data_IF_353829196079
#
_entry.id   IF_353829196079
#
_cell.length_a   1.000
_cell.length_b   1.000
_cell.length_c   1.000
_cell.angle_alpha   90.00
_cell.angle_beta   90.00
_cell.angle_gamma   90.00
#
_symmetry.space_group_name_H-M   'P 1'
#
loop_
_entity.id
_entity.type
_entity.pdbx_description
1 polymer ?
#
# COMPACT_ATOMS: atom_id res chain seq x y z
N UNK A 1 -8.93 31.66 20.28
CA UNK A 1 -9.93 30.96 20.01
C UNK A 1 -8.42 30.64 19.23
N UNK A 2 -7.49 29.34 19.26
CA UNK A 2 -6.42 28.97 18.65
C UNK A 2 -7.66 28.36 17.56
N UNK A 3 -6.73 28.75 16.12
CA UNK A 3 -6.98 28.55 15.04
C UNK A 3 -6.37 26.95 14.71
N UNK A 4 -7.02 25.80 14.63
CA UNK A 4 -6.40 24.74 14.07
C UNK A 4 -6.09 24.91 13.27
N UNK A 5 -4.67 24.93 13.11
CA UNK A 5 -3.96 25.02 11.57
C UNK A 5 -4.11 23.55 10.70
N UNK A 6 -5.21 23.43 10.52
CA UNK A 6 -5.68 22.64 9.38
C UNK A 6 -4.09 22.13 8.55
N UNK A 7 -2.93 21.11 8.86
CA UNK A 7 -2.23 20.81 8.29
C UNK A 7 -2.61 19.52 7.26
N UNK A 8 -2.17 20.28 5.90
CA UNK A 8 -2.48 19.48 4.65
C UNK A 8 -1.79 17.79 5.12
N UNK A 9 -3.07 16.79 5.11
CA UNK A 9 -2.74 15.49 5.44
C UNK A 9 -2.65 15.11 4.06
N UNK A 10 -1.37 14.46 3.57
CA UNK A 10 -0.74 13.63 2.45
C UNK A 10 -0.12 12.39 2.94
N UNK A 11 -0.80 11.71 3.32
CA UNK A 11 -0.08 9.89 3.66
C UNK A 11 0.13 9.14 2.65
N UNK A 12 1.37 8.65 2.98
CA UNK A 12 1.84 7.15 2.01
C UNK A 12 2.14 6.57 3.30
N UNK A 13 1.50 5.42 2.67
CA UNK A 13 1.59 3.88 3.34
C UNK A 13 1.92 2.80 3.05
N UNK A 14 2.88 2.04 3.77
CA UNK A 14 3.50 1.14 2.98
C UNK A 14 3.97 0.11 3.85
N UNK A 15 4.82 -1.06 3.20
CA UNK A 15 4.91 -2.34 4.23
C UNK A 15 4.26 -3.97 3.51
N UNK A 16 4.96 -4.95 3.62
CA UNK A 16 4.78 -5.94 3.46
C UNK A 16 2.93 -6.58 3.29
N UNK A 17 2.78 -7.48 2.43
CA UNK A 17 1.64 -7.84 2.29
C UNK A 17 1.28 -8.32 3.30
N UNK A 18 0.02 -8.13 3.53
CA UNK A 18 -0.80 -8.03 4.76
C UNK A 18 -0.50 -7.66 6.26
N UNK A 19 0.26 -6.66 6.25
CA UNK A 19 0.55 -5.72 7.45
C UNK A 19 -0.55 -4.62 7.39
N UNK A 20 -1.42 -5.01 7.18
CA UNK A 20 -2.35 -3.97 7.61
C UNK A 20 -2.92 -2.85 7.04
N UNK A 21 -1.44 -1.99 5.92
CA UNK A 21 -1.61 -0.85 5.25
C UNK A 21 -3.04 -0.53 4.26
N UNK A 22 -3.94 -1.27 3.70
CA UNK A 22 -5.31 -0.73 3.15
C UNK A 22 -6.52 -0.76 4.01
N UNK A 23 -6.93 -1.18 5.47
CA UNK A 23 -7.18 -1.26 6.64
C UNK A 23 -6.87 0.44 7.21
N UNK A 24 -5.63 0.52 7.71
CA UNK A 24 -5.53 2.05 7.70
C UNK A 24 -5.32 2.85 7.02
N UNK A 25 -5.50 2.57 5.69
CA UNK A 25 -5.44 3.98 4.93
C UNK A 25 -7.15 4.16 4.78
N UNK A 26 -7.49 2.88 4.69
CA UNK A 26 -9.45 3.13 4.60
C UNK A 26 -9.48 4.05 5.84
N UNK A 27 -9.59 3.29 7.31
CA UNK A 27 -9.71 4.38 8.29
C UNK A 27 -9.15 5.53 8.74
N UNK A 28 -8.23 5.80 7.99
CA UNK A 28 -7.74 7.43 8.11
C UNK A 28 -8.01 8.27 7.02
N UNK A 29 -8.36 7.58 5.85
CA UNK A 29 -9.55 8.44 4.91
C UNK A 29 -10.74 8.62 5.53
N UNK A 30 -11.68 7.71 6.20
CA UNK A 30 -13.07 7.80 6.87
C UNK A 30 -12.86 9.24 8.05
N UNK A 31 -12.09 9.05 8.63
CA UNK A 31 -11.68 9.54 9.90
C UNK A 31 -10.99 11.44 9.47
N UNK A 32 -10.46 11.00 8.58
CA UNK A 32 -10.13 12.59 7.94
C UNK A 32 -10.44 13.17 6.52
N UNK A 33 -11.25 12.49 6.37
CA UNK A 33 -11.44 12.73 4.86
C UNK A 33 -11.05 13.00 3.54
N UNK A 34 -9.69 12.11 3.22
CA UNK A 34 -9.07 11.61 2.60
C UNK A 34 -8.88 11.33 1.54
N UNK A 35 -8.77 11.78 0.35
CA UNK A 35 -8.98 11.13 -1.07
C UNK A 35 -8.01 9.51 -0.60
N UNK A 36 -8.41 8.35 -0.92
CA UNK A 36 -8.04 7.15 -1.11
C UNK A 36 -7.41 6.65 -2.68
N UNK A 37 -5.93 5.90 -2.19
CA UNK A 37 -5.51 5.70 -3.92
C UNK A 37 -4.98 4.13 -3.08
N UNK A 38 -5.29 2.89 -3.51
CA UNK A 38 -4.68 1.81 -3.31
C UNK A 38 -4.02 1.46 -4.88
N UNK A 39 -2.52 1.55 -4.77
CA UNK A 39 -1.73 1.07 -5.54
C UNK A 39 -2.09 0.00 -6.46
N UNK A 40 -2.42 -1.18 -5.98
CA UNK A 40 -2.87 -2.28 -6.84
C UNK A 40 -4.03 -1.90 -8.04
N UNK A 41 -4.57 -0.71 -7.77
CA UNK A 41 -5.55 -0.68 -9.00
C UNK A 41 -4.66 0.25 -10.10
N UNK A 42 -3.72 0.64 -10.07
CA UNK A 42 -3.39 1.15 -10.88
C UNK A 42 -1.29 -0.10 -11.40
N UNK A 43 -0.98 -0.73 -10.49
CA UNK A 43 0.18 -1.57 -10.64
C UNK A 43 0.07 -2.89 -11.52
N UNK A 44 -1.35 -2.81 -11.84
CA UNK A 44 -1.95 -3.72 -13.39
C UNK A 44 -2.60 -3.53 -14.28
N UNK A 45 -2.61 -4.44 -15.16
CA UNK A 45 -3.37 -4.42 -16.40
C UNK A 45 -4.50 -5.15 -15.69
N UNK A 46 -5.96 -4.80 -16.57
CA UNK A 46 -6.54 -5.30 -16.25
C UNK A 46 -7.25 -6.86 -16.85
N UNK A 47 -7.67 -7.51 -16.15
CA UNK A 47 -7.74 -8.80 -16.39
C UNK A 47 -8.55 -9.27 -17.59
N UNK A 48 -8.32 -9.58 -18.84
CA UNK A 48 -9.50 -9.67 -20.03
C UNK A 48 -9.41 -10.92 -20.43
N UNK A 49 -10.29 -11.47 -21.08
CA UNK A 49 -10.43 -12.88 -21.86
C UNK A 49 -9.04 -13.38 -22.29
N UNK A 50 -8.44 -12.56 -22.65
CA UNK A 50 -7.37 -12.79 -23.79
C UNK A 50 -5.52 -12.11 -23.01
N UNK A 51 -6.02 -12.36 -21.81
CA UNK A 51 -4.68 -11.92 -20.52
C UNK A 51 -5.31 -12.02 -19.02
N UNK A 52 -5.36 -13.45 -18.87
CA UNK A 52 -6.26 -14.22 -17.99
C UNK A 52 -4.67 -14.16 -16.70
N UNK A 53 -3.35 -13.98 -17.16
CA UNK A 53 -2.87 -13.91 -15.70
C UNK A 53 -2.39 -12.35 -15.18
N UNK A 54 -2.25 -12.21 -13.97
CA UNK A 54 -1.89 -10.58 -13.63
C UNK A 54 -0.85 -10.25 -14.97
N UNK A 55 -0.75 -8.91 -15.42
CA UNK A 55 0.15 -8.65 -15.83
C UNK A 55 0.57 -7.07 -15.27
N UNK A 56 2.12 -6.56 -14.84
CA UNK A 56 2.36 -5.70 -14.28
C UNK A 56 2.28 -4.35 -15.05
N UNK A 57 1.43 -3.31 -15.00
CA UNK A 57 1.07 -2.09 -15.95
C UNK A 57 2.83 -1.46 -15.96
N UNK A 58 2.86 -0.49 -17.01
CA UNK A 58 4.05 0.15 -16.78
C UNK A 58 4.14 0.83 -15.94
N UNK A 59 5.05 1.33 -15.22
CA UNK A 59 5.56 2.20 -14.13
C UNK A 59 5.39 3.51 -14.85
N UNK A 60 5.54 4.04 -15.88
CA UNK A 60 5.40 5.49 -16.06
C UNK A 60 3.81 5.51 -16.34
N UNK A 61 2.98 4.62 -16.74
CA UNK A 61 1.76 4.49 -16.91
C UNK A 61 1.22 4.84 -15.56
N UNK A 62 1.31 3.98 -14.52
CA UNK A 62 1.10 4.44 -13.20
C UNK A 62 1.37 5.22 -12.51
N UNK A 63 2.85 5.65 -12.26
CA UNK A 63 2.85 7.38 -12.38
C UNK A 63 2.41 8.30 -12.95
N UNK A 64 1.88 8.58 -13.86
CA UNK A 64 1.33 8.85 -14.71
C UNK A 64 -0.43 9.48 -13.65
N UNK A 65 -0.82 8.43 -13.46
CA UNK A 65 -2.12 7.95 -12.42
C UNK A 65 -1.97 8.46 -11.57
N UNK A 66 -1.41 7.95 -10.71
CA UNK A 66 -0.44 8.46 -9.43
C UNK A 66 -0.71 10.09 -9.44
N UNK A 67 -0.29 10.55 -10.41
CA UNK A 67 -0.16 12.29 -10.61
C UNK A 67 -0.68 13.02 -10.93
N UNK A 68 -1.99 12.26 -11.48
CA UNK A 68 -3.60 12.88 -11.79
C UNK A 68 -4.17 12.48 -10.52
N UNK A 69 -4.13 11.90 -10.03
CA UNK A 69 -4.72 11.54 -8.04
C UNK A 69 -4.33 12.54 -7.45
N UNK A 70 -3.13 12.98 -7.25
CA UNK A 70 -2.62 13.96 -6.66
C UNK A 70 -2.38 14.91 -6.68
N UNK A 71 -3.10 15.70 -8.00
CA UNK A 71 -3.31 16.80 -8.72
C UNK A 71 -5.02 17.30 -8.49
N UNK A 72 -6.01 16.34 -8.46
CA UNK A 72 -7.13 16.22 -8.01
C UNK A 72 -7.40 16.19 -6.76
N UNK A 73 -6.65 16.07 -5.57
CA UNK A 73 -6.93 15.82 -4.42
C UNK A 73 -6.01 16.38 -3.76
N UNK A 74 -6.25 17.66 -2.70
CA UNK A 74 -5.52 18.41 -1.68
C UNK A 74 -5.20 17.62 -0.50
N UNK A 75 -6.07 17.01 -0.10
CA UNK A 75 -5.12 15.41 1.07
C UNK A 75 -6.46 14.25 0.41
N UNK A 76 -4.96 13.41 0.40
CA UNK A 76 -4.78 12.04 0.26
C UNK A 76 -4.23 11.54 0.99
N UNK A 77 -4.33 9.76 1.06
CA UNK A 77 -3.80 8.96 1.77
C UNK A 77 -3.71 7.95 0.03
N UNK A 78 -2.06 7.32 -0.17
CA UNK A 78 -1.59 6.01 -1.12
C UNK A 78 -1.33 5.38 -0.31
N UNK A 79 -1.45 4.15 -0.85
CA UNK A 79 -1.09 3.09 0.07
C UNK A 79 -0.39 1.69 -0.90
N UNK A 80 -0.01 0.86 -0.29
CA UNK A 80 0.52 0.08 -1.63
C UNK A 80 2.16 -0.40 -0.90
N UNK A 81 3.06 -1.99 -1.83
CA UNK A 81 4.05 -2.44 -1.41
C UNK A 81 5.06 -1.90 -2.75
N UNK A 82 4.67 -1.04 -3.90
CA UNK A 82 5.62 -0.84 -5.08
C UNK A 82 6.03 0.39 -4.32
N UNK A 83 7.65 -0.03 -3.99
CA UNK A 83 8.73 0.75 -3.63
C UNK A 83 8.79 2.12 -5.35
N UNK A 84 8.88 1.59 -6.61
CA UNK A 84 9.03 2.02 -7.43
C UNK A 84 8.07 2.99 -7.48
N UNK A 85 6.86 2.57 -7.33
CA UNK A 85 5.39 4.18 -7.74
C UNK A 85 5.62 4.85 -6.25
N UNK A 86 5.94 3.90 -4.71
CA UNK A 86 5.73 5.17 -4.25
C UNK A 86 6.64 6.33 -3.76
N UNK A 87 7.94 6.22 -4.23
CA UNK A 87 9.07 6.48 -4.29
C UNK A 87 8.38 8.42 -5.36
N UNK A 88 7.19 8.16 -6.12
CA UNK A 88 6.81 8.86 -6.86
C UNK A 88 6.11 10.09 -5.95
N UNK A 89 5.08 9.59 -5.11
CA UNK A 89 4.35 10.85 -4.14
C UNK A 89 5.48 10.88 -3.16
N UNK A 90 6.41 10.81 -2.38
CA UNK A 90 7.19 10.90 -1.38
C UNK A 90 7.17 12.83 -1.44
N UNK A 91 7.27 12.93 -2.46
CA UNK A 91 7.94 14.12 -2.53
C UNK A 91 6.33 15.48 -2.00
N UNK A 92 5.64 14.70 -2.56
CA UNK A 92 4.30 14.99 -2.09
C UNK A 92 3.47 15.12 -1.18
N UNK A 93 3.93 14.19 -0.05
CA UNK A 93 3.29 13.84 0.95
C UNK A 93 3.75 14.36 2.01
N UNK A 94 3.54 14.74 3.33
CA UNK A 94 3.43 15.21 4.18
C UNK A 94 4.26 13.90 5.57
N UNK A 95 3.63 13.30 5.60
CA UNK A 95 4.23 11.84 6.32
C UNK A 95 3.93 10.64 5.62
N UNK A 96 4.44 9.97 5.93
CA UNK A 96 4.28 8.22 5.92
C UNK A 96 4.43 7.66 6.94
N UNK A 97 4.03 6.26 6.83
CA UNK A 97 3.57 5.60 7.95
C UNK A 97 4.17 3.83 7.00
N UNK A 98 5.11 3.43 7.85
CA UNK A 98 5.73 2.20 7.59
C UNK A 98 5.18 1.39 9.09
N UNK A 99 4.34 0.33 8.31
CA UNK A 99 3.85 -1.06 8.79
C UNK A 99 5.07 -1.77 8.21
N UNK A 100 5.81 -2.28 9.12
CA UNK A 100 7.35 -2.74 9.41
C UNK A 100 6.92 -4.18 10.36
N UNK A 101 5.74 -4.94 10.40
CA UNK A 101 5.50 -6.16 11.44
C UNK A 101 6.22 -6.96 11.04
N UNK A 102 6.53 -7.87 11.85
CA UNK A 102 7.14 -9.60 11.97
C UNK A 102 6.49 -10.31 10.83
N UNK A 103 6.82 -11.44 10.19
CA UNK A 103 6.57 -12.01 9.03
C UNK A 103 5.44 -12.72 9.69
N UNK A 104 5.72 -13.55 11.15
CA UNK A 104 4.52 -14.31 11.96
C UNK A 104 2.99 -13.34 11.69
N UNK A 105 3.14 -12.18 11.92
CA UNK A 105 1.56 -11.03 11.76
C UNK A 105 1.12 -10.42 10.76
N UNK A 106 1.76 -10.66 9.92
CA UNK A 106 1.57 -10.70 8.10
C UNK A 106 1.13 -12.04 8.00
N UNK A 107 1.55 -13.20 8.32
CA UNK A 107 0.86 -14.17 7.97
C UNK A 107 -0.66 -14.68 8.64
N UNK A 108 -0.91 -14.22 10.34
CA UNK A 108 -1.77 -14.30 11.14
C UNK A 108 -2.76 -13.22 10.24
N UNK A 109 -2.61 -12.51 9.95
CA UNK A 109 -3.38 -11.42 9.02
C UNK A 109 -3.97 -11.66 8.07
N UNK A 110 -2.79 -12.12 6.98
CA UNK A 110 -3.44 -12.91 6.20
C UNK A 110 -4.51 -14.39 6.04
N UNK A 111 -4.51 -15.01 6.68
CA UNK A 111 -5.56 -16.12 7.12
C UNK A 111 -6.57 -15.69 8.22
N UNK A 112 -7.02 -14.62 8.57
CA UNK A 112 -8.20 -13.86 9.29
C UNK A 112 -8.31 -12.98 8.03
N UNK A 113 -8.03 -12.98 7.30
CA UNK A 113 -8.64 -11.79 6.40
C UNK A 113 -9.75 -12.36 5.83
N UNK A 114 -11.15 -10.95 6.32
CA UNK A 114 -12.14 -11.20 5.55
C UNK A 114 -12.61 -11.04 3.93
N UNK A 115 -13.40 -11.89 2.96
CA UNK A 115 -13.48 -11.15 1.88
C UNK A 115 -12.90 -10.10 1.04
N UNK A 116 -12.04 -10.19 0.25
CA UNK A 116 -11.73 -9.30 -0.72
C UNK A 116 -12.13 -8.77 -2.01
N UNK A 117 -13.55 -8.79 -2.17
CA UNK A 117 -14.50 -8.73 -3.41
C UNK A 117 -14.27 -7.92 -4.34
N UNK A 118 -13.08 -7.12 -4.13
CA UNK A 118 -12.71 -6.52 -5.26
C UNK A 118 -11.25 -6.90 -5.51
N UNK A 119 -10.77 -8.04 -4.84
CA UNK A 119 -9.56 -8.73 -5.38
C UNK A 119 -10.15 -10.02 -5.82
N UNK A 120 -10.88 -10.56 -5.49
CA UNK A 120 -11.09 -12.23 -5.57
C UNK A 120 -13.13 -12.37 -5.72
N UNK A 121 -13.11 -13.33 -6.46
CA UNK A 121 -14.97 -13.05 -7.17
C UNK A 121 -15.30 -13.65 -5.85
N UNK A 122 -14.77 -14.84 -5.13
CA UNK A 122 -15.48 -15.38 -3.87
C UNK A 122 -14.39 -15.57 -2.74
N UNK A 123 -14.79 -16.14 -1.83
CA UNK A 123 -13.61 -16.24 -0.43
C UNK A 123 -13.05 -17.76 -0.91
N UNK A 124 -13.79 -18.40 -1.87
CA UNK A 124 -13.18 -19.64 -2.08
C UNK A 124 -12.03 -19.39 -2.88
N UNK A 125 -11.94 -18.40 -3.74
CA UNK A 125 -10.78 -18.12 -4.98
C UNK A 125 -9.91 -17.49 -3.80
N UNK A 126 -10.14 -16.60 -3.08
CA UNK A 126 -9.20 -16.08 -1.94
C UNK A 126 -9.03 -16.93 -0.97
N UNK A 127 -9.27 -18.04 -0.77
CA UNK A 127 -8.52 -18.99 0.20
C UNK A 127 -7.72 -20.29 -0.82
N UNK A 128 -8.12 -20.20 -2.24
CA UNK A 128 -7.41 -21.08 -2.70
C UNK A 128 -5.92 -20.22 -2.99
N UNK A 129 -6.14 -18.71 -3.13
CA UNK A 129 -4.87 -18.24 -3.44
C UNK A 129 -3.48 -18.34 -2.17
N UNK A 130 -4.22 -18.31 -1.18
CA UNK A 130 -3.67 -17.87 0.13
C UNK A 130 -2.07 -18.74 0.26
N UNK A 131 -1.88 -19.93 -0.51
CA UNK A 131 -0.61 -20.49 -0.18
C UNK A 131 0.33 -20.08 -1.08
N UNK A 132 0.06 -19.16 -1.85
CA UNK A 132 0.81 -18.21 -2.82
C UNK A 132 0.95 -16.96 -2.14
N UNK A 133 -0.30 -16.24 -1.53
CA UNK A 133 -0.08 -15.14 -0.65
C UNK A 133 1.29 -15.50 0.39
N UNK A 134 1.11 -16.47 1.07
CA UNK A 134 1.79 -16.91 2.35
C UNK A 134 3.31 -17.05 1.86
N UNK A 135 3.49 -17.29 0.84
CA UNK A 135 5.07 -17.50 0.13
C UNK A 135 5.48 -16.25 -0.09
N UNK A 136 4.84 -15.49 -1.05
CA UNK A 136 5.20 -14.31 -1.23
C UNK A 136 5.52 -13.18 0.00
N UNK A 137 4.84 -12.98 1.57
CA UNK A 137 4.88 -12.68 2.60
C UNK A 137 6.11 -13.02 3.13
N UNK A 138 6.34 -14.13 2.59
CA UNK A 138 7.24 -14.99 3.45
C UNK A 138 8.86 -14.42 3.00
N UNK A 139 8.62 -14.30 1.59
CA UNK A 139 10.51 -13.54 0.97
C UNK A 139 10.42 -12.23 1.35
N UNK A 140 9.99 -11.80 1.64
CA UNK A 140 10.21 -10.36 1.62
C UNK A 140 11.13 -9.68 2.34
N UNK A 141 12.19 -10.37 3.53
CA UNK A 141 13.15 -10.09 4.24
C UNK A 141 14.34 -10.47 2.99
N UNK A 142 14.19 -11.20 2.56
CA UNK A 142 15.16 -11.97 1.73
C UNK A 142 14.89 -11.68 -0.31
N UNK A 143 13.82 -11.25 -0.88
CA UNK A 143 13.88 -10.13 -1.77
C UNK A 143 14.42 -9.44 -1.84
N UNK A 144 15.06 -8.80 -3.34
CA UNK A 144 15.71 -7.48 -3.48
C UNK A 144 15.46 -6.83 -4.31
N UNK A 145 13.64 -7.25 -4.75
CA UNK A 145 12.83 -6.23 -5.76
C UNK A 145 11.83 -4.84 -5.47
N UNK A 146 11.54 -4.37 -5.68
CA UNK A 146 10.33 -3.23 -5.49
C UNK A 146 9.56 -3.24 -4.11
N UNK A 147 9.39 -4.83 -3.61
CA UNK A 147 8.54 -5.36 -2.79
C UNK A 147 9.06 -5.46 -1.64
N UNK A 148 10.63 -5.64 -1.62
CA UNK A 148 11.73 -5.77 -0.31
C UNK A 148 11.54 -4.88 0.97
N UNK A 149 12.19 -5.80 2.07
CA UNK A 149 12.01 -4.93 3.11
C UNK A 149 13.09 -4.13 3.08
N UNK A 150 14.24 -4.26 2.62
CA UNK A 150 15.16 -3.39 1.79
C UNK A 150 14.62 -2.05 1.22
N UNK A 151 13.91 -2.37 0.08
CA UNK A 151 13.42 -1.32 -0.76
C UNK A 151 12.59 -0.07 0.59
N UNK A 152 11.62 -0.57 0.97
CA UNK A 152 10.93 -0.33 2.18
C UNK A 152 11.55 0.58 3.11
N UNK A 153 12.18 0.15 3.85
CA UNK A 153 13.49 0.42 4.88
C UNK A 153 13.86 1.72 4.32
N UNK A 154 14.13 1.85 2.81
CA UNK A 154 15.36 2.61 2.11
C UNK A 154 14.13 3.55 2.18
N UNK A 155 12.82 3.86 1.58
CA UNK A 155 11.90 4.94 1.43
C UNK A 155 11.89 5.68 3.12
N UNK A 156 11.52 5.04 3.74
CA UNK A 156 11.38 5.23 5.15
C UNK A 156 12.40 5.80 5.80
N UNK A 157 13.89 5.45 5.85
CA UNK A 157 14.73 6.33 5.93
C UNK A 157 15.78 7.35 5.14
N UNK A 158 14.83 7.05 3.94
CA UNK A 158 15.53 8.41 2.86
C UNK A 158 14.51 9.82 2.89
N UNK A 159 13.36 9.49 3.97
CA UNK A 159 12.22 10.47 3.89
C UNK A 159 12.99 11.61 4.65
N UNK A 160 12.33 12.87 4.14
CA UNK A 160 12.47 13.71 5.41
C UNK A 160 11.15 14.62 5.96
N UNK A 161 10.71 14.51 7.22
CA UNK A 161 9.00 15.18 7.82
C UNK A 161 8.66 13.84 8.39
N UNK A 162 7.08 14.30 9.24
CA UNK A 162 6.87 13.05 9.67
C UNK A 162 6.78 11.55 9.56
N UNK A 163 7.51 10.95 10.35
CA UNK A 163 7.29 9.48 9.84
C UNK A 163 7.16 8.48 10.92
N UNK A 164 6.33 7.57 10.51
CA UNK A 164 5.95 6.61 12.14
C UNK A 164 5.96 5.08 11.38
N UNK A 165 6.86 4.46 12.32
CA UNK A 165 6.76 3.03 11.92
C UNK A 165 6.19 2.26 13.25
N UNK A 166 5.20 1.29 12.86
CA UNK A 166 4.40 0.40 13.76
C UNK A 166 5.56 -1.29 13.49
N UNK A 167 5.38 -2.04 14.41
CA UNK A 167 5.89 -3.06 14.08
C UNK A 167 4.93 -4.63 15.21
N UNK A 168 3.85 -3.94 15.09
CA UNK A 168 2.73 -4.87 15.68
C UNK A 168 1.48 -4.22 14.69
N UNK A 169 0.43 -5.32 15.38
CA UNK A 169 -0.99 -4.53 14.87
C UNK A 169 -1.90 -3.71 15.93
N UNK A 170 -0.84 -2.80 17.10
CA UNK A 170 -1.35 -2.07 17.83
C UNK A 170 -1.75 -0.40 17.26
#
# INVERSE_FOLDING_TARGET
>A
MLEASCEVKRIVIFGNSASGKSSLAKMLAEQHQLAHLDLDTLAWLPITEYSSMPQRQSVDISVSEINTFIKQNNQWVIEGCYSDLLSHSLEKCSEVIFLNLPIELCFSNAKNRPWEAHKYKTKADQDNNLPMLLDWISQYESRTDTFSKAAHKKLYDEFIGKKTQHIDNQ
#
